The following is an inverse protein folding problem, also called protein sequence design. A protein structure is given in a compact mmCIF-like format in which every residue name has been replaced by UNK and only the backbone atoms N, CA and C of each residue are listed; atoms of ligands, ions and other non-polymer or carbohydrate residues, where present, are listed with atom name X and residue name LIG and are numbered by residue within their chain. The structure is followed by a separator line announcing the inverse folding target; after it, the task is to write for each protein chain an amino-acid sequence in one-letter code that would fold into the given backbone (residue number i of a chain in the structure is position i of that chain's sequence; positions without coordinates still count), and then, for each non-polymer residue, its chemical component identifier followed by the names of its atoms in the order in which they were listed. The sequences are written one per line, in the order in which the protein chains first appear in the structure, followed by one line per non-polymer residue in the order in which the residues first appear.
data_IF_070100867127
#
_entry.id   IF_070100867127
#
_cell.length_a   1.000
_cell.length_b   1.000
_cell.length_c   1.000
_cell.angle_alpha   90.00
_cell.angle_beta   90.00
_cell.angle_gamma   90.00
#
_symmetry.space_group_name_H-M   'P 1'
#
loop_
_entity.id
_entity.type
_entity.pdbx_description
1 polymer ?
#
# COMPACT_ATOMS: atom_id res chain seq x y z
N UNK A 1 36.47 -9.18 4.79
CA UNK A 1 37.02 -10.33 3.72
C UNK A 1 36.09 -11.14 2.77
N UNK A 2 36.42 -10.57 1.75
CA UNK A 2 35.26 -11.55 0.74
C UNK A 2 35.43 -12.99 1.12
N UNK A 3 34.28 -13.14 1.18
CA UNK A 3 34.51 -14.97 1.29
C UNK A 3 34.87 -15.74 0.03
N UNK A 4 35.68 -15.89 -0.68
CA UNK A 4 35.78 -16.66 -1.35
C UNK A 4 34.77 -17.74 -2.22
N UNK A 5 33.78 -17.38 -3.06
CA UNK A 5 32.79 -18.55 -3.13
C UNK A 5 33.50 -19.89 -4.40
N UNK A 6 34.67 -19.84 -4.38
CA UNK A 6 35.14 -21.25 -5.22
C UNK A 6 35.72 -22.34 -4.15
N UNK A 7 35.24 -22.02 -2.55
CA UNK A 7 36.06 -23.03 -1.71
C UNK A 7 34.82 -23.80 -1.09
N UNK A 8 33.50 -23.19 -1.77
CA UNK A 8 32.37 -24.36 -0.85
C UNK A 8 32.35 -25.90 -1.89
N UNK A 9 32.67 -26.64 -0.84
CA UNK A 9 33.26 -27.99 -1.37
C UNK A 9 31.28 -28.89 -1.04
N UNK A 10 30.15 -28.28 -0.53
CA UNK A 10 28.54 -28.96 -0.51
C UNK A 10 27.65 -27.60 -0.80
N UNK A 11 26.25 -27.69 -0.31
CA UNK A 11 25.68 -27.30 -0.18
C UNK A 11 24.86 -26.96 1.45
N UNK A 12 25.06 -28.44 2.24
CA UNK A 12 25.06 -28.23 3.32
C UNK A 12 26.13 -27.59 4.47
N UNK A 13 27.47 -27.14 3.60
CA UNK A 13 28.24 -25.98 3.83
C UNK A 13 27.78 -24.91 4.22
N UNK A 14 27.60 -24.14 2.77
CA UNK A 14 26.74 -23.25 2.39
C UNK A 14 25.10 -23.17 3.77
N UNK A 15 24.42 -23.72 3.66
CA UNK A 15 23.57 -23.42 4.37
C UNK A 15 23.82 -23.15 6.26
N UNK A 16 24.97 -24.15 6.58
CA UNK A 16 25.00 -23.97 7.92
C UNK A 16 26.00 -22.46 7.87
N UNK A 17 26.24 -21.86 6.95
CA UNK A 17 27.09 -20.17 6.80
C UNK A 17 26.39 -19.32 6.59
N UNK A 18 24.92 -19.66 6.06
CA UNK A 18 23.59 -18.80 6.01
C UNK A 18 22.88 -18.30 7.25
N UNK A 19 23.00 -19.81 8.27
CA UNK A 19 22.47 -20.16 9.31
C UNK A 19 22.97 -19.12 9.96
N UNK A 20 24.22 -18.89 10.28
CA UNK A 20 24.95 -17.87 11.03
C UNK A 20 25.48 -16.73 10.50
N UNK A 21 24.96 -16.22 9.58
CA UNK A 21 25.75 -14.91 9.32
C UNK A 21 24.73 -14.26 9.04
N UNK A 22 22.89 -14.64 8.85
CA UNK A 22 21.77 -14.36 8.77
C UNK A 22 21.17 -14.42 9.38
N UNK A 23 20.63 -12.90 10.96
CA UNK A 23 19.80 -13.08 11.55
C UNK A 23 18.10 -12.99 10.83
N UNK A 24 17.98 -14.39 10.60
CA UNK A 24 16.73 -14.13 9.80
C UNK A 24 15.21 -13.83 10.82
N UNK A 25 15.43 -13.81 11.95
CA UNK A 25 14.49 -13.04 12.87
C UNK A 25 13.86 -11.79 12.66
N UNK A 26 15.28 -10.82 12.78
CA UNK A 26 15.16 -9.72 12.22
C UNK A 26 14.88 -9.31 10.52
N UNK A 27 15.77 -10.07 10.19
CA UNK A 27 15.16 -10.07 8.00
C UNK A 27 13.31 -10.18 8.41
N UNK A 28 13.02 -10.98 8.78
CA UNK A 28 11.61 -11.36 9.01
C UNK A 28 10.76 -9.94 9.23
N UNK A 29 10.93 -9.03 10.08
CA UNK A 29 10.94 -7.64 10.53
C UNK A 29 11.02 -6.97 9.89
N UNK A 30 12.11 -6.77 9.33
CA UNK A 30 12.30 -5.92 8.29
C UNK A 30 11.14 -5.91 7.23
N UNK A 31 10.99 -7.56 6.59
CA UNK A 31 9.87 -7.81 5.74
C UNK A 31 8.83 -7.48 6.16
N UNK A 32 8.34 -7.45 7.01
CA UNK A 32 6.84 -6.89 7.58
C UNK A 32 6.88 -5.09 7.66
N UNK A 33 8.09 -4.92 8.21
CA UNK A 33 7.97 -3.21 7.89
C UNK A 33 7.91 -2.73 6.55
N UNK A 34 8.73 -2.89 5.42
CA UNK A 34 8.36 -2.90 4.09
C UNK A 34 7.35 -3.42 3.95
N UNK A 35 6.50 -4.25 3.76
CA UNK A 35 5.33 -5.53 3.65
C UNK A 35 3.75 -3.62 3.86
N UNK A 36 3.98 -3.55 4.90
CA UNK A 36 3.63 -2.69 5.73
C UNK A 36 3.36 -1.19 5.19
N UNK A 37 4.70 -0.73 4.91
CA UNK A 37 4.68 0.53 4.60
C UNK A 37 4.52 0.74 3.18
N UNK A 38 4.47 -0.18 2.25
CA UNK A 38 3.92 -0.21 1.32
C UNK A 38 2.09 -0.63 0.76
N UNK A 39 1.91 -1.27 1.95
CA UNK A 39 0.55 -1.53 1.81
C UNK A 39 -0.27 -0.49 2.32
N UNK A 40 0.26 0.86 3.16
CA UNK A 40 -0.16 2.19 3.49
C UNK A 40 -0.36 2.78 2.39
N UNK A 41 0.88 3.19 1.93
CA UNK A 41 0.65 3.75 0.49
C UNK A 41 -0.01 3.55 -0.48
N UNK A 42 -0.17 1.76 -1.05
CA UNK A 42 -1.84 1.81 -1.78
C UNK A 42 -2.63 1.81 -1.25
N UNK A 43 -3.07 1.29 -0.14
CA UNK A 43 -4.48 2.31 0.88
C UNK A 43 -4.60 3.17 0.57
N UNK A 44 -3.87 4.10 1.26
CA UNK A 44 -4.30 5.82 0.70
C UNK A 44 -4.72 6.27 -0.35
N UNK A 45 -3.87 5.35 -1.45
CA UNK A 45 -4.33 5.96 -3.09
C UNK A 45 -5.61 5.15 -3.06
N UNK A 46 -6.25 4.51 -2.23
CA UNK A 46 -7.53 3.62 -2.39
C UNK A 46 -7.30 2.48 -3.48
N UNK A 47 -6.50 2.26 -3.72
CA UNK A 47 -5.88 0.90 -5.08
C UNK A 47 -6.44 -0.45 -4.27
N UNK A 48 -6.97 -1.39 -5.57
CA UNK A 48 -7.07 -2.86 -5.05
C UNK A 48 -6.06 -3.75 -5.60
N UNK A 49 -5.79 -4.21 -4.54
CA UNK A 49 -3.96 -4.88 -4.82
C UNK A 49 -4.57 -6.06 -3.45
N UNK A 50 -3.21 -7.06 -4.03
CA UNK A 50 -3.61 -7.92 -2.40
C UNK A 50 -1.43 -8.08 -2.13
N UNK A 51 -1.21 -8.11 -1.40
CA UNK A 51 0.48 -8.13 -1.29
C UNK A 51 0.66 -9.52 -0.47
N UNK A 52 1.74 -9.62 -1.37
CA UNK A 52 2.35 -11.11 -0.48
C UNK A 52 4.13 -10.81 -0.26
N UNK A 53 4.45 -11.06 0.97
CA UNK A 53 5.90 -11.09 0.91
C UNK A 53 6.55 -12.28 1.83
N UNK A 54 7.72 -12.34 1.14
CA UNK A 54 8.38 -13.57 1.76
C UNK A 54 10.12 -13.25 2.12
N UNK A 55 10.71 -13.76 3.33
CA UNK A 55 12.25 -14.15 3.26
C UNK A 55 12.95 -15.34 2.39
N UNK A 56 13.59 -15.45 1.85
CA UNK A 56 14.01 -16.25 1.28
C UNK A 56 14.72 -17.74 2.20
N UNK A 57 14.32 -18.76 2.45
CA UNK A 57 14.58 -19.73 2.57
C UNK A 57 16.28 -20.19 2.62
N UNK A 58 16.56 -20.66 3.67
CA UNK A 58 18.12 -21.27 3.73
C UNK A 58 18.55 -21.65 2.82
N UNK A 59 17.80 -22.80 2.15
CA UNK A 59 17.87 -24.03 1.26
C UNK A 59 17.70 -23.32 -0.15
N UNK A 60 16.93 -22.20 -0.42
CA UNK A 60 16.67 -21.52 -1.65
C UNK A 60 18.03 -20.67 -1.85
N UNK A 61 18.87 -19.98 -0.65
CA UNK A 61 19.66 -19.11 -0.44
C UNK A 61 21.02 -19.96 -1.18
N UNK A 62 21.30 -20.93 -0.22
CA UNK A 62 22.44 -21.89 -0.62
C UNK A 62 21.87 -22.04 -2.08
N UNK A 63 21.10 -22.99 -2.69
CA UNK A 63 21.25 -23.51 -3.93
C UNK A 63 21.00 -22.66 -4.83
N UNK A 64 21.13 -21.12 -4.74
CA UNK A 64 20.80 -20.25 -5.62
C UNK A 64 22.73 -19.66 -5.62
N UNK A 65 23.45 -19.64 -4.71
CA UNK A 65 24.44 -18.96 -4.83
C UNK A 65 25.59 -20.76 -4.96
N UNK A 66 25.15 -21.33 -4.56
CA UNK A 66 26.00 -22.88 -5.12
C UNK A 66 26.29 -23.19 -6.74
N UNK A 67 24.37 -23.03 -7.40
CA UNK A 67 24.48 -22.68 -8.75
C UNK A 67 24.75 -22.24 -9.44
N UNK A 68 24.84 -20.66 -9.12
CA UNK A 68 24.75 -19.65 -9.61
C UNK A 68 26.26 -19.03 -9.57
N UNK A 69 26.60 -19.54 -8.92
CA UNK A 69 28.59 -19.03 -8.48
C UNK A 69 28.75 -17.37 -8.57
N UNK A 70 27.79 -16.86 -8.17
CA UNK A 70 27.31 -15.61 -7.10
C UNK A 70 28.75 -15.51 -6.89
N UNK A 71 29.08 -14.17 -6.47
CA UNK A 71 30.08 -13.39 -6.21
C UNK A 71 31.47 -14.01 -6.28
N UNK A 72 31.34 -14.28 -7.44
CA UNK A 72 32.84 -15.47 -8.07
C UNK A 72 33.59 -14.29 -9.35
N UNK A 73 34.91 -14.21 -9.64
CA UNK A 73 35.40 -13.97 -10.77
C UNK A 73 34.51 -13.86 -12.05
N UNK A 74 34.14 -15.12 -12.03
CA UNK A 74 33.24 -15.07 -13.50
C UNK A 74 31.50 -14.55 -13.70
N UNK A 75 31.28 -14.77 -11.95
CA UNK A 75 30.07 -13.97 -11.89
C UNK A 75 29.82 -13.11 -10.48
N UNK A 76 30.10 -11.79 -11.02
CA UNK A 76 30.43 -10.80 -9.57
C UNK A 76 28.96 -10.32 -9.07
N UNK A 77 27.52 -11.15 -9.44
CA UNK A 77 26.83 -9.98 -9.21
C UNK A 77 26.10 -10.77 -8.15
N UNK A 78 25.80 -10.24 -7.14
CA UNK A 78 24.89 -10.57 -5.97
C UNK A 78 23.47 -10.49 -5.58
N UNK A 79 22.71 -11.85 -4.52
CA UNK A 79 21.66 -11.83 -4.50
C UNK A 79 20.85 -10.64 -4.26
N UNK A 80 19.88 -10.45 -4.84
CA UNK A 80 19.06 -8.98 -4.47
C UNK A 80 17.39 -9.15 -3.80
N UNK A 81 16.99 -10.75 -4.03
CA UNK A 81 15.81 -10.87 -3.80
C UNK A 81 16.06 -11.76 -2.54
N UNK A 82 16.68 -11.41 -0.89
CA UNK A 82 16.54 -12.39 0.06
C UNK A 82 15.17 -11.81 0.80
N UNK A 83 15.04 -10.60 0.36
CA UNK A 83 12.99 -10.11 0.56
C UNK A 83 12.81 -9.80 -0.55
N UNK A 84 11.70 -11.00 -0.51
CA UNK A 84 10.72 -10.98 -2.01
C UNK A 84 9.25 -10.52 -1.60
N UNK A 85 8.93 -9.53 -2.38
CA UNK A 85 7.22 -8.65 -2.40
C UNK A 85 6.74 -9.06 -4.14
N UNK A 86 5.33 -9.59 -3.58
CA UNK A 86 4.56 -9.64 -4.75
C UNK A 86 3.34 -8.97 -4.72
N UNK A 87 3.00 -7.99 -5.68
CA UNK A 87 2.03 -6.97 -5.59
C UNK A 87 1.10 -7.58 -6.35
N UNK A 88 -0.61 -7.93 -6.16
CA UNK A 88 -1.07 -8.34 -6.87
C UNK A 88 -2.37 -7.08 -7.62
N UNK A 89 -2.39 -6.28 -8.60
CA UNK A 89 -3.21 -5.54 -9.07
C UNK A 89 -4.68 -5.81 -9.13
N UNK A 90 -5.78 -5.17 -9.39
CA UNK A 90 -6.86 -5.83 -9.86
C UNK A 90 -6.78 -5.05 -11.32
N UNK A 91 -6.21 -4.53 -11.43
CA UNK A 91 -6.54 -3.36 -13.08
C UNK A 91 -5.11 -3.49 -13.42
N UNK A 92 -5.48 -3.79 -14.95
CA UNK A 92 -3.69 -3.26 -15.76
C UNK A 92 -2.69 -2.17 -15.41
N UNK A 93 -3.68 -1.01 -15.78
CA UNK A 93 -3.30 -0.16 -15.49
C UNK A 93 -2.82 0.82 -14.35
N UNK A 94 -3.18 0.18 -13.15
CA UNK A 94 -2.69 0.10 -12.05
C UNK A 94 -1.50 0.17 -12.09
N UNK A 95 -0.53 -1.31 -12.83
CA UNK A 95 0.80 -1.73 -12.58
C UNK A 95 1.67 -0.15 -12.96
N UNK A 96 1.34 0.86 -14.09
CA UNK A 96 2.21 2.18 -14.64
C UNK A 96 2.04 2.84 -13.15
N UNK A 97 0.88 2.95 -12.24
CA UNK A 97 0.63 3.67 -11.35
C UNK A 97 1.27 3.52 -10.09
N UNK A 98 1.51 2.06 -9.47
CA UNK A 98 2.56 1.16 -8.83
C UNK A 98 3.66 1.76 -9.08
N UNK A 99 4.01 1.57 -10.22
CA UNK A 99 5.88 1.57 -10.66
C UNK A 99 6.28 3.23 -10.42
N UNK A 100 5.44 4.17 -10.56
CA UNK A 100 5.27 5.18 -10.24
C UNK A 100 5.38 5.68 -8.65
N UNK A 101 4.77 5.28 -8.26
CA UNK A 101 4.80 5.03 -6.47
C UNK A 101 5.95 4.90 -5.95
N UNK A 102 6.23 3.18 -6.21
CA UNK A 102 7.74 2.74 -6.16
C UNK A 102 8.71 3.32 -6.31
N UNK A 103 9.08 3.91 -7.58
CA UNK A 103 10.31 5.02 -7.70
C UNK A 103 10.20 6.27 -6.92
N UNK A 104 8.73 6.39 -6.94
CA UNK A 104 9.22 8.04 -5.59
C UNK A 104 9.23 7.67 -4.15
N UNK A 105 9.17 6.51 -3.62
CA UNK A 105 9.12 6.30 -2.19
C UNK A 105 10.87 5.03 -1.83
N UNK A 106 10.70 4.61 -3.00
CA UNK A 106 12.15 3.77 -2.53
C UNK A 106 13.08 3.96 -3.69
N UNK A 107 14.50 3.58 -3.36
CA UNK A 107 15.44 4.03 -3.93
C UNK A 107 15.45 2.91 -4.69
N UNK A 108 15.37 2.85 -6.09
CA UNK A 108 15.54 1.79 -6.93
C UNK A 108 16.84 1.89 -7.80
N UNK A 109 17.65 0.17 -7.79
CA UNK A 109 19.07 0.02 -8.43
C UNK A 109 19.25 0.06 -9.57
N UNK A 110 18.24 -0.94 -10.18
CA UNK A 110 18.35 -0.96 -11.33
C UNK A 110 17.14 -0.98 -12.04
N UNK A 111 17.22 -0.46 -13.81
CA UNK A 111 15.70 -0.64 -14.05
C UNK A 111 15.13 -1.39 -14.15
N UNK A 112 13.90 -1.16 -14.05
CA UNK A 112 12.71 -2.04 -13.96
C UNK A 112 12.75 -3.59 -15.03
N UNK A 113 12.71 -4.75 -14.71
CA UNK A 113 12.84 -5.93 -15.10
C UNK A 113 12.05 -5.91 -16.27
N UNK A 114 11.66 -5.82 -17.60
CA UNK A 114 10.90 -5.65 -18.64
C UNK A 114 11.70 -6.99 -19.58
N UNK A 115 10.69 -8.34 -19.57
CA UNK A 115 11.16 -9.19 -20.70
C UNK A 115 10.94 -8.08 -22.51
N UNK A 116 11.25 -8.49 -23.08
CA UNK A 116 11.19 -8.04 -24.15
C UNK A 116 10.92 -9.38 -25.06
N UNK A 117 9.34 -9.18 -25.36
CA UNK A 117 9.17 -10.57 -26.77
C UNK A 117 9.37 -10.25 -28.02
N UNK A 118 9.67 -10.86 -28.93
CA UNK A 118 8.96 -10.45 -29.98
C UNK A 118 7.75 -10.92 -30.26
N UNK A 119 7.07 -9.45 -31.00
CA UNK A 119 5.47 -9.43 -31.94
C UNK A 119 4.95 -10.91 -31.82
N UNK A 120 5.93 -11.76 -31.61
CA UNK A 120 4.82 -13.06 -32.27
C UNK A 120 5.18 -13.95 -30.79
N UNK A 121 5.85 -13.63 -29.56
CA UNK A 121 6.00 -14.37 -28.36
C UNK A 121 5.36 -13.90 -27.74
N UNK A 122 4.16 -14.58 -26.74
CA UNK A 122 3.32 -14.85 -26.12
C UNK A 122 3.78 -15.40 -24.76
N UNK A 123 4.77 -14.64 -24.09
CA UNK A 123 5.09 -15.01 -22.05
C UNK A 123 4.46 -13.86 -21.74
N UNK A 124 4.56 -14.60 -19.81
CA UNK A 124 4.36 -13.84 -18.84
C UNK A 124 5.31 -12.55 -19.00
N UNK A 125 4.63 -11.29 -18.96
CA UNK A 125 5.26 -9.92 -18.71
C UNK A 125 5.52 -10.20 -16.92
N UNK A 126 7.02 -9.97 -16.66
CA UNK A 126 7.52 -9.92 -15.34
C UNK A 126 7.81 -8.19 -15.55
N UNK A 127 7.01 -7.41 -14.14
CA UNK A 127 7.89 -6.49 -14.04
C UNK A 127 8.47 -6.30 -12.28
N UNK A 128 9.24 -6.31 -12.77
CA UNK A 128 10.17 -6.69 -11.12
C UNK A 128 11.12 -5.23 -11.25
N UNK A 129 11.15 -4.89 -9.96
CA UNK A 129 11.87 -3.85 -9.35
C UNK A 129 12.58 -4.45 -8.34
N UNK A 130 13.97 -3.99 -8.14
CA UNK A 130 15.06 -3.72 -6.66
C UNK A 130 15.07 -2.54 -6.53
N UNK A 131 14.98 -2.62 -5.20
CA UNK A 131 15.08 -1.76 -4.52
C UNK A 131 16.05 -1.57 -3.30
N UNK A 132 16.76 -0.83 -3.08
CA UNK A 132 17.26 -0.47 -1.25
C UNK A 132 16.80 -0.66 -0.27
N UNK A 133 16.81 -1.37 0.79
CA UNK A 133 16.37 -1.24 2.01
C UNK A 133 16.16 0.45 2.69
N UNK A 134 14.92 0.69 2.92
CA UNK A 134 14.86 2.04 4.09
C UNK A 134 16.21 2.29 4.48
N UNK A 135 16.27 3.16 4.71
CA UNK A 135 17.32 3.99 5.46
C UNK A 135 17.83 3.89 6.72
N UNK A 136 16.57 3.83 7.32
CA UNK A 136 15.84 4.05 8.84
C UNK A 136 16.18 2.19 9.24
N UNK A 137 16.16 1.56 8.35
CA UNK A 137 16.66 0.30 8.90
C UNK A 137 18.40 -0.41 8.23
N UNK A 138 18.43 0.68 7.59
CA UNK A 138 19.82 0.05 7.21
C UNK A 138 21.11 0.30 8.28
N UNK A 139 20.69 1.15 8.92
CA UNK A 139 21.22 0.84 10.60
C UNK A 139 21.40 -0.24 11.27
N UNK A 140 20.23 -0.88 11.41
CA UNK A 140 20.10 -2.01 12.21
C UNK A 140 20.64 -2.97 11.38
N UNK A 141 21.03 -3.17 10.22
CA UNK A 141 21.15 -4.69 9.27
C UNK A 141 22.40 -4.73 8.93
N UNK A 142 22.83 -3.43 8.64
CA UNK A 142 24.78 -3.23 7.55
C UNK A 142 25.63 -3.09 8.82
N UNK A 143 25.70 -3.77 10.14
CA UNK A 143 26.90 -3.77 10.92
C UNK A 143 27.52 -5.03 10.74
N UNK A 144 28.53 -4.70 9.81
CA UNK A 144 29.66 -6.38 9.14
C UNK A 144 28.57 -7.04 8.80
N UNK A 145 27.69 -7.03 7.75
CA UNK A 145 27.10 -7.87 6.85
C UNK A 145 27.67 -8.70 6.23
N UNK A 146 27.49 -9.75 6.25
CA UNK A 146 27.69 -11.33 5.43
C UNK A 146 28.82 -10.90 4.37
N UNK A 147 29.36 -11.82 4.86
CA UNK A 147 30.64 -12.42 3.95
C UNK A 147 30.14 -12.84 2.28
N UNK A 148 29.11 -13.58 2.86
CA UNK A 148 28.30 -13.78 1.22
C UNK A 148 28.19 -12.77 0.34
N UNK A 149 27.91 -12.96 -0.77
CA UNK A 149 27.59 -12.33 -1.99
C UNK A 149 25.97 -12.12 -2.06
N UNK A 150 25.51 -11.55 -0.65
CA UNK A 150 23.99 -10.70 -1.05
C UNK A 150 24.23 -9.25 -0.72
N UNK A 151 22.94 -9.13 -1.24
CA UNK A 151 22.97 -7.58 -1.68
C UNK A 151 21.67 -6.82 -0.33
N UNK A 152 21.96 -5.60 0.16
CA UNK A 152 20.88 -4.82 0.76
C UNK A 152 19.89 -4.66 0.06
N UNK A 153 18.87 -5.64 -0.54
CA UNK A 153 17.61 -4.80 -1.24
C UNK A 153 16.58 -6.26 -1.09
N UNK A 154 15.60 -5.55 -1.88
CA UNK A 154 14.36 -6.08 -1.71
C UNK A 154 13.77 -6.00 -3.35
N UNK A 155 13.41 -7.55 -3.65
CA UNK A 155 13.10 -7.12 -5.05
C UNK A 155 10.84 -7.23 -4.49
N UNK A 156 10.53 -6.29 -5.53
CA UNK A 156 9.28 -5.78 -6.21
C UNK A 156 8.79 -6.65 -7.46
N UNK A 157 7.48 -7.60 -7.22
CA UNK A 157 7.28 -8.06 -8.45
C UNK A 157 5.90 -7.46 -8.58
N UNK A 158 5.20 -6.99 -9.82
CA UNK A 158 3.90 -6.63 -10.25
C UNK A 158 3.08 -7.63 -10.74
N UNK A 159 2.33 -7.77 -10.69
CA UNK A 159 1.00 -8.29 -11.43
C UNK A 159 -0.10 -8.06 -11.57
N UNK A 160 -1.04 -8.48 -12.84
CA UNK A 160 -2.53 -8.55 -12.25
C UNK A 160 -3.09 -9.76 -11.59
N UNK A 161 -4.14 -9.84 -11.59
CA UNK A 161 -5.50 -10.95 -10.70
C UNK A 161 -5.39 -11.93 -11.98
N UNK A 162 -5.41 -11.79 -13.00
CA UNK A 162 -5.14 -12.83 -13.98
C UNK A 162 -3.92 -13.33 -14.51
N UNK A 163 -2.65 -12.58 -14.29
CA UNK A 163 -1.12 -13.12 -14.87
C UNK A 163 -1.23 -14.07 -13.07
N UNK A 164 -1.68 -13.43 -12.13
CA UNK A 164 -1.10 -14.15 -11.18
C UNK A 164 -1.67 -15.56 -11.28
N UNK A 165 -3.22 -16.00 -11.30
CA UNK A 165 -3.30 -17.09 -11.32
C UNK A 165 -2.98 -17.68 -12.70
N UNK A 166 -2.33 -17.45 -13.67
CA UNK A 166 -1.55 -18.31 -14.59
C UNK A 166 -0.54 -18.65 -14.01
N UNK A 167 0.48 -17.90 -13.35
CA UNK A 167 1.60 -17.75 -13.15
C UNK A 167 1.98 -19.38 -12.01
N UNK A 168 1.19 -18.85 -11.38
CA UNK A 168 1.15 -20.05 -9.95
C UNK A 168 0.50 -21.37 -10.40
N UNK A 169 -0.40 -21.92 -11.23
CA UNK A 169 -0.76 -23.00 -12.49
C UNK A 169 0.35 -23.28 -13.27
N UNK A 170 1.42 -22.52 -13.64
CA UNK A 170 2.12 -22.91 -14.79
C UNK A 170 3.42 -23.04 -13.75
N UNK A 171 3.63 -22.35 -12.55
CA UNK A 171 4.96 -22.67 -11.89
C UNK A 171 4.66 -24.10 -10.53
N UNK A 172 3.34 -24.33 -10.59
CA UNK A 172 3.46 -25.42 -9.62
C UNK A 172 3.41 -26.59 -10.48
N UNK A 173 2.79 -26.75 -12.08
CA UNK A 173 3.24 -27.91 -12.76
C UNK A 173 4.30 -27.72 -12.68
N UNK A 174 5.29 -27.06 -13.56
CA UNK A 174 6.33 -26.79 -14.15
C UNK A 174 7.79 -27.11 -13.24
N UNK A 175 7.91 -26.29 -12.27
CA UNK A 175 8.87 -25.92 -10.71
C UNK A 175 8.31 -27.56 -9.63
N UNK A 176 7.72 -27.37 -9.27
CA UNK A 176 7.64 -28.46 -8.08
C UNK A 176 7.55 -29.63 -8.96
N UNK A 177 7.51 -30.30 -9.81
CA UNK A 177 7.58 -31.80 -10.29
C UNK A 177 8.75 -31.87 -10.09
N UNK A 178 10.07 -31.40 -9.58
CA UNK A 178 11.26 -32.36 -9.87
C UNK A 178 12.02 -32.53 -11.01
N UNK A 179 11.36 -32.61 -12.28
CA UNK A 179 11.54 -32.78 -13.70
C UNK A 179 11.73 -31.41 -14.16
N UNK A 180 13.13 -32.11 -15.09
CA UNK A 180 13.55 -30.63 -15.89
C UNK A 180 12.65 -30.01 -17.21
N UNK A 181 12.23 -29.08 -17.20
CA UNK A 181 11.11 -28.01 -18.24
C UNK A 181 11.26 -29.00 -19.49
N UNK A 182 12.38 -29.58 -20.19
CA UNK A 182 12.38 -29.91 -21.27
C UNK A 182 11.75 -30.91 -21.46
N UNK A 183 11.90 -31.83 -19.81
CA UNK A 183 11.25 -33.12 -19.86
C UNK A 183 9.54 -33.09 -20.12
N UNK A 184 8.79 -32.04 -19.03
CA UNK A 184 7.36 -32.31 -18.67
C UNK A 184 6.73 -31.64 -19.82
N UNK A 185 7.34 -31.45 -21.14
CA UNK A 185 6.73 -30.59 -22.26
C UNK A 185 7.55 -31.74 -23.17
N UNK A 186 7.97 -32.52 -23.08
CA UNK A 186 8.71 -33.02 -24.24
C UNK A 186 7.61 -34.23 -25.04
N UNK A 187 7.21 -33.92 -26.17
CA UNK A 187 6.46 -34.59 -26.93
C UNK A 187 4.36 -34.14 -26.78
N UNK A 188 4.60 -32.99 -26.38
CA UNK A 188 3.38 -32.63 -25.83
C UNK A 188 3.62 -31.00 -26.14
N UNK A 189 4.22 -30.27 -27.06
CA UNK A 189 4.63 -28.77 -27.51
C UNK A 189 3.58 -28.10 -27.99
N UNK A 190 2.45 -29.02 -29.09
CA UNK A 190 1.09 -28.28 -29.18
C UNK A 190 0.42 -27.95 -27.42
N UNK A 191 0.46 -29.06 -26.40
CA UNK A 191 -0.36 -28.20 -25.18
C UNK A 191 0.53 -27.20 -24.71
N UNK A 192 1.94 -27.32 -24.90
CA UNK A 192 2.40 -25.96 -23.95
C UNK A 192 2.50 -24.53 -25.03
N UNK A 193 2.33 -24.74 -26.58
CA UNK A 193 1.53 -24.00 -26.95
C UNK A 193 0.10 -23.14 -26.73
N UNK A 194 -0.34 -24.22 -26.25
CA UNK A 194 -2.23 -24.14 -25.71
C UNK A 194 -1.91 -23.53 -24.22
N UNK A 195 -1.11 -23.46 -23.64
CA UNK A 195 -0.67 -22.87 -22.36
C UNK A 195 -0.74 -21.24 -22.39
N UNK A 196 0.01 -21.17 -23.20
CA UNK A 196 0.62 -19.93 -24.23
C UNK A 196 -0.58 -18.76 -24.50
N UNK A 197 -1.49 -20.04 -25.43
CA UNK A 197 -2.72 -19.31 -26.09
C UNK A 197 -4.10 -18.84 -24.62
N UNK A 198 -3.89 -19.52 -23.78
CA UNK A 198 -4.51 -19.17 -22.63
C UNK A 198 -3.60 -17.79 -21.85
N UNK A 199 -2.23 -17.87 -21.98
CA UNK A 199 -2.02 -16.26 -21.31
C UNK A 199 -2.18 -14.96 -22.08
N UNK A 200 -2.30 -15.68 -23.62
CA UNK A 200 -2.58 -14.57 -24.69
C UNK A 200 -4.17 -13.99 -24.44
N UNK A 201 -4.96 -14.85 -24.26
CA UNK A 201 -6.24 -14.67 -23.44
C UNK A 201 -6.66 -13.63 -22.40
N UNK A 202 -5.96 -14.21 -21.62
CA UNK A 202 -5.52 -13.40 -19.74
C UNK A 202 -5.50 -11.85 -20.19
N UNK A 203 -4.23 -11.94 -21.24
CA UNK A 203 -3.41 -10.09 -21.21
C UNK A 203 -4.86 -9.24 -21.71
N UNK A 204 -5.87 -10.42 -22.54
CA UNK A 204 -6.55 -9.68 -23.77
C UNK A 204 -7.85 -9.02 -22.69
N UNK A 205 -8.01 -10.11 -21.64
CA UNK A 205 -8.78 -10.08 -20.59
C UNK A 205 -8.63 -8.99 -19.64
N UNK A 206 -7.39 -8.74 -19.31
CA UNK A 206 -6.95 -7.15 -18.26
C UNK A 206 -7.14 -5.94 -19.13
N UNK A 207 -6.94 -6.17 -20.72
CA UNK A 207 -7.27 -4.67 -21.16
C UNK A 207 -8.54 -4.60 -21.27
N UNK A 208 -9.47 -5.48 -21.92
CA UNK A 208 -11.19 -5.56 -22.03
C UNK A 208 -12.02 -5.24 -20.59
N UNK A 209 -11.72 -5.52 -19.28
CA UNK A 209 -11.53 -5.31 -18.15
C UNK A 209 -11.65 -3.63 -18.03
N UNK A 210 -10.56 -2.93 -17.98
CA UNK A 210 -10.38 -1.57 -17.95
C UNK A 210 -11.30 -0.80 -19.48
N UNK A 211 -11.54 -1.49 -20.32
CA UNK A 211 -12.48 -1.03 -21.23
C UNK A 211 -13.74 -0.75 -21.22
N UNK A 212 -13.79 -2.14 -20.61
CA UNK A 212 -15.22 -2.10 -19.63
C UNK A 212 -15.77 -1.49 -18.88
N UNK A 213 -15.12 -0.72 -17.96
CA UNK A 213 -15.24 0.23 -17.44
C UNK A 213 -15.04 1.13 -17.19
N UNK A 214 -14.09 1.81 -18.61
CA UNK A 214 -14.30 2.72 -19.17
C UNK A 214 -15.83 3.10 -20.11
N UNK A 215 -16.30 2.54 -20.47
CA UNK A 215 -17.68 1.96 -21.41
C UNK A 215 -18.83 2.34 -20.07
N UNK A 216 -19.07 1.77 -19.17
CA UNK A 216 -19.82 1.64 -17.85
C UNK A 216 -19.70 3.09 -17.22
N UNK A 217 -18.68 3.76 -17.00
CA UNK A 217 -18.56 5.34 -16.78
C UNK A 217 -18.92 5.78 -17.69
N UNK A 218 -18.74 6.19 -19.01
CA UNK A 218 -19.38 6.66 -19.93
C UNK A 218 -21.03 6.54 -19.80
N UNK A 219 -21.66 5.24 -20.02
CA UNK A 219 -23.38 5.17 -19.78
C UNK A 219 -23.52 5.80 -18.30
N UNK A 220 -22.98 5.64 -16.88
CA UNK A 220 -23.74 6.41 -15.91
C UNK A 220 -23.35 7.81 -16.22
N UNK A 221 -22.61 8.25 -16.92
CA UNK A 221 -22.23 9.92 -17.02
C UNK A 221 -23.97 10.55 -18.35
N UNK A 222 -23.43 9.63 -19.20
CA UNK A 222 -24.93 9.86 -20.24
C UNK A 222 -26.41 10.12 -19.35
N UNK A 223 -26.47 8.85 -18.83
CA UNK A 223 -27.39 8.50 -17.36
C UNK A 223 -27.80 9.41 -16.52
N UNK A 224 -26.33 10.44 -15.86
CA UNK A 224 -26.56 11.34 -14.87
C UNK A 224 -26.01 10.50 -13.96
N UNK A 225 -26.13 9.44 -13.71
CA UNK A 225 -25.61 9.10 -12.53
C UNK A 225 -24.08 8.68 -11.52
N UNK A 226 -23.57 9.94 -11.02
CA UNK A 226 -22.57 10.80 -11.24
C UNK A 226 -22.11 9.71 -9.89
N UNK A 227 -22.25 9.34 -9.07
CA UNK A 227 -21.20 8.23 -8.01
C UNK A 227 -21.09 7.12 -9.27
N UNK A 228 -21.71 6.45 -9.88
CA UNK A 228 -21.35 5.51 -10.23
C UNK A 228 -20.51 5.68 -11.85
N UNK A 229 -20.20 6.93 -12.09
CA UNK A 229 -19.45 7.36 -13.03
C UNK A 229 -18.58 7.07 -12.42
N UNK A 230 -18.51 8.52 -11.27
CA UNK A 230 -17.20 8.76 -10.25
C UNK A 230 -16.34 7.06 -10.33
N UNK A 231 -17.21 6.10 -9.24
CA UNK A 231 -16.75 4.85 -9.11
C UNK A 231 -16.13 4.11 -9.88
N UNK A 232 -16.81 3.98 -11.55
CA UNK A 232 -16.26 3.21 -12.33
C UNK A 232 -15.28 3.48 -13.01
N UNK A 233 -15.24 5.08 -13.35
CA UNK A 233 -13.95 5.86 -13.70
C UNK A 233 -12.84 5.72 -12.74
N UNK A 234 -12.59 6.04 -11.75
CA UNK A 234 -11.76 6.35 -10.51
C UNK A 234 -11.13 4.88 -10.31
N UNK A 235 -12.36 4.21 -10.33
CA UNK A 235 -11.68 2.28 -9.73
C UNK A 235 -11.10 2.14 -8.53
N UNK A 236 -11.29 3.11 -7.56
CA UNK A 236 -10.45 3.33 -5.90
C UNK A 236 -11.37 2.62 -4.95
N UNK A 237 -10.98 2.14 -3.98
CA UNK A 237 -11.73 1.97 -2.68
C UNK A 237 -12.68 3.10 -2.26
N UNK A 238 -13.55 2.91 -1.87
CA UNK A 238 -14.50 4.21 -1.11
C UNK A 238 -15.07 3.90 -0.17
N UNK A 239 -15.08 4.60 0.99
CA UNK A 239 -16.07 4.36 2.38
C UNK A 239 -17.50 3.80 1.89
N UNK A 240 -17.54 2.91 2.52
CA UNK A 240 -19.34 1.93 2.30
C UNK A 240 -20.20 3.21 2.29
N UNK A 241 -20.30 3.93 3.38
CA UNK A 241 -21.71 4.97 3.55
C UNK A 241 -21.37 6.65 2.54
N UNK A 242 -20.42 6.65 1.38
CA UNK A 242 -20.20 7.64 1.20
C UNK A 242 -21.05 7.78 0.14
N UNK A 243 -21.44 9.37 -0.16
CA UNK A 243 -22.88 9.91 -1.05
C UNK A 243 -21.80 11.18 -1.37
N UNK A 244 -22.03 11.72 -3.00
CA UNK A 244 -22.07 12.71 -3.17
C UNK A 244 -22.96 14.19 -2.54
N UNK A 245 -22.31 14.59 -2.57
CA UNK A 245 -22.93 16.02 -1.80
C UNK A 245 -24.29 16.59 -3.39
N UNK A 246 -25.45 16.48 -2.75
CA UNK A 246 -26.37 17.46 -3.36
C UNK A 246 -26.18 18.52 -4.21
N UNK A 247 -25.58 19.22 -3.22
CA UNK A 247 -25.53 20.57 -4.14
C UNK A 247 -24.46 20.09 -5.52
N UNK A 248 -23.60 19.32 -5.16
CA UNK A 248 -22.68 18.93 -6.84
C UNK A 248 -23.51 17.91 -7.60
N UNK A 249 -24.67 17.57 -6.75
CA UNK A 249 -25.60 16.63 -8.09
C UNK A 249 -25.97 17.93 -8.77
N UNK A 250 -26.46 18.98 -8.05
CA UNK A 250 -27.16 19.39 -8.42
C UNK A 250 -26.43 20.47 -9.93
N UNK A 251 -25.06 20.57 -9.43
CA UNK A 251 -24.42 21.57 -10.30
C UNK A 251 -24.03 20.67 -11.73
N UNK A 252 -24.18 19.09 -11.61
CA UNK A 252 -23.63 18.55 -12.92
C UNK A 252 -24.76 18.34 -13.38
N UNK A 253 -26.26 18.09 -12.98
CA UNK A 253 -27.54 18.13 -13.38
C UNK A 253 -27.98 19.81 -14.15
N UNK A 254 -27.32 20.87 -13.84
CA UNK A 254 -27.40 22.00 -14.29
C UNK A 254 -26.05 22.03 -15.44
N UNK A 255 -24.97 21.54 -15.89
CA UNK A 255 -24.13 21.59 -16.70
C UNK A 255 -23.33 20.80 -16.57
N UNK A 256 -23.83 19.28 -17.52
CA UNK A 256 -22.87 18.17 -17.59
C UNK A 256 -21.81 18.14 -18.31
N UNK A 257 -21.44 19.71 -18.82
CA UNK A 257 -20.21 19.61 -19.14
C UNK A 257 -18.75 19.86 -18.04
N UNK A 258 -19.12 20.09 -17.07
CA UNK A 258 -18.45 19.81 -15.87
C UNK A 258 -18.21 19.07 -15.47
N UNK A 259 -19.31 18.19 -15.46
CA UNK A 259 -19.35 16.71 -15.28
C UNK A 259 -18.30 15.98 -15.82
N UNK A 260 -18.31 16.02 -17.26
CA UNK A 260 -17.50 15.71 -18.21
C UNK A 260 -16.28 16.02 -17.58
N UNK A 261 -15.73 17.42 -17.30
CA UNK A 261 -14.12 17.40 -17.03
C UNK A 261 -13.76 15.92 -15.70
N UNK A 262 -14.68 16.07 -15.14
CA UNK A 262 -14.43 14.68 -14.18
C UNK A 262 -14.31 13.43 -15.01
N UNK A 263 -14.84 13.14 -15.38
CA UNK A 263 -15.20 12.09 -16.43
C UNK A 263 -13.82 11.88 -17.18
N UNK A 264 -13.33 13.18 -17.89
CA UNK A 264 -11.85 12.77 -18.54
C UNK A 264 -11.08 12.91 -17.97
N UNK A 265 -11.02 13.48 -16.20
CA UNK A 265 -9.65 12.97 -15.41
C UNK A 265 -8.81 11.99 -15.46
N UNK A 266 -7.48 11.94 -16.04
CA UNK A 266 -6.51 10.75 -15.92
C UNK A 266 -6.75 10.36 -14.26
N UNK A 267 -7.01 9.27 -14.30
CA UNK A 267 -6.25 8.40 -12.55
C UNK A 267 -5.52 8.95 -12.11
N UNK A 268 -4.50 8.95 -12.79
CA UNK A 268 -3.18 8.95 -12.13
C UNK A 268 -3.08 10.38 -11.20
N UNK A 269 -3.94 11.42 -11.92
CA UNK A 269 -4.29 12.90 -11.38
C UNK A 269 -4.32 12.69 -10.12
N UNK A 270 -5.66 11.75 -10.06
CA UNK A 270 -6.55 12.26 -8.44
C UNK A 270 -5.25 11.04 -7.49
N UNK A 271 -4.62 10.02 -7.99
CA UNK A 271 -3.97 8.95 -7.25
C UNK A 271 -2.70 9.93 -6.71
N UNK A 272 -2.09 10.78 -7.76
CA UNK A 272 -1.07 11.43 -6.64
C UNK A 272 -1.69 12.96 -5.77
N UNK A 273 -2.86 13.37 -6.06
CA UNK A 273 -2.90 14.24 -5.15
C UNK A 273 -3.30 13.39 -3.99
N UNK A 274 -4.07 12.24 -3.69
CA UNK A 274 -4.19 11.32 -2.56
C UNK A 274 -2.81 11.05 -1.76
N UNK A 275 -1.84 10.55 -2.71
CA UNK A 275 -0.74 10.49 -2.28
C UNK A 275 0.36 11.52 -1.45
N UNK A 276 -0.26 12.79 -1.61
CA UNK A 276 -0.23 13.51 -0.77
C UNK A 276 -0.96 14.14 0.30
N UNK A 277 -1.65 13.38 0.78
CA UNK A 277 -2.64 13.52 1.73
C UNK A 277 -2.06 12.24 2.93
N UNK A 278 -2.03 12.13 4.04
CA UNK A 278 -1.74 11.23 5.07
C UNK A 278 -3.16 10.71 5.67
N UNK A 279 -3.05 9.26 4.98
CA UNK A 279 -4.27 8.20 5.50
C UNK A 279 -5.66 8.99 5.27
N UNK A 280 -5.90 9.35 3.96
CA UNK A 280 -7.58 9.92 4.12
C UNK A 280 -8.70 9.06 3.69
N UNK A 281 -9.31 9.57 4.59
CA UNK A 281 -11.16 8.93 3.96
C UNK A 281 -11.26 9.37 2.82
N UNK A 282 -11.26 7.89 1.95
CA UNK A 282 -11.54 8.62 0.68
C UNK A 282 -13.22 8.26 -0.03
N UNK A 283 -14.02 9.34 -0.10
CA UNK A 283 -15.09 9.18 -0.25
C UNK A 283 -15.37 10.27 -1.72
N UNK A 284 -16.02 10.24 -2.11
CA UNK A 284 -16.78 10.63 -3.63
C UNK A 284 -16.39 12.65 -3.56
N UNK A 285 -16.77 13.26 -1.98
CA UNK A 285 -16.61 14.29 -1.80
C UNK A 285 -15.08 15.03 -2.06
N UNK A 286 -13.80 14.33 -1.29
CA UNK A 286 -12.93 14.19 -1.61
C UNK A 286 -12.21 14.48 -2.94
N UNK A 287 -12.42 13.53 -4.01
CA UNK A 287 -12.68 13.23 -4.88
C UNK A 287 -12.70 14.10 -5.67
N UNK A 288 -13.99 15.22 -5.71
CA UNK A 288 -14.24 16.30 -6.40
C UNK A 288 -13.77 17.14 -6.38
N UNK A 289 -13.19 17.40 -4.93
CA UNK A 289 -12.27 18.64 -4.18
C UNK A 289 -11.28 18.19 -4.70
N UNK A 290 -10.17 17.09 -4.66
CA UNK A 290 -8.97 16.78 -5.41
C UNK A 290 -8.96 17.13 -6.73
N UNK A 291 -10.15 16.30 -7.68
CA UNK A 291 -9.94 16.75 -8.71
C UNK A 291 -10.23 18.17 -9.39
N UNK A 292 -11.38 18.69 -8.91
CA UNK A 292 -11.59 20.14 -8.99
C UNK A 292 -10.50 21.09 -8.81
N UNK A 293 -9.38 21.18 -7.48
CA UNK A 293 -8.45 22.38 -7.26
C UNK A 293 -7.41 22.19 -8.51
N UNK A 294 -7.16 20.68 -8.54
CA UNK A 294 -6.21 20.57 -9.68
C UNK A 294 -6.24 20.20 -11.07
N UNK A 295 -7.34 20.33 -11.65
CA UNK A 295 -8.06 19.95 -13.29
C UNK A 295 -8.86 21.01 -13.48
N UNK A 296 -10.09 21.07 -12.96
CA UNK A 296 -11.07 21.34 -13.47
C UNK A 296 -11.70 23.30 -12.70
N UNK A 297 -11.27 23.70 -11.82
CA UNK A 297 -11.03 24.83 -11.68
C UNK A 297 -12.48 25.14 -11.34
N UNK A 298 -13.06 24.77 -11.33
CA UNK A 298 -14.54 25.20 -10.91
C UNK A 298 -14.89 25.93 -9.79
N UNK A 299 -15.49 27.43 -9.95
CA UNK A 299 -15.92 27.81 -8.33
C UNK A 299 -16.90 27.44 -8.21
N UNK A 300 -17.80 27.34 -8.60
CA UNK A 300 -18.94 26.47 -7.91
C UNK A 300 -19.35 25.31 -7.11
N UNK A 301 -18.02 24.46 -7.41
CA UNK A 301 -17.92 23.24 -7.19
C UNK A 301 -16.56 23.34 -5.88
N UNK A 302 -15.71 24.01 -5.94
CA UNK A 302 -14.69 24.80 -4.65
C UNK A 302 -15.37 25.54 -3.72
N UNK A 303 -17.05 26.35 -3.66
CA UNK A 303 -17.60 27.00 -2.47
C UNK A 303 -18.08 25.87 -1.81
N UNK A 304 -18.83 24.49 -2.84
CA UNK A 304 -19.46 23.70 -1.89
C UNK A 304 -18.39 23.02 -1.14
N UNK A 305 -17.06 22.31 -1.64
CA UNK A 305 -15.98 21.93 -0.96
C UNK A 305 -15.60 22.75 0.28
N UNK A 306 -15.85 23.90 -0.22
CA UNK A 306 -15.34 24.53 1.29
C UNK A 306 -16.40 24.43 2.21
N UNK A 307 -17.43 24.58 1.88
CA UNK A 307 -18.55 24.18 3.14
C UNK A 307 -18.41 22.96 3.35
N UNK A 308 -18.61 22.04 2.80
CA UNK A 308 -18.11 20.55 3.37
C UNK A 308 -17.25 20.64 4.05
N UNK A 309 -16.53 21.28 4.21
CA UNK A 309 -14.88 21.15 5.00
C UNK A 309 -15.23 22.07 6.21
N UNK A 310 -16.20 23.06 6.34
CA UNK A 310 -16.64 23.52 7.34
C UNK A 310 -16.80 22.85 8.49
N UNK A 311 -16.40 22.46 9.53
CA UNK A 311 -16.81 21.87 10.37
C UNK A 311 -18.32 22.22 10.94
N UNK A 312 -19.20 21.06 10.48
CA UNK A 312 -20.44 20.81 11.11
C UNK A 312 -20.55 21.06 12.34
N UNK A 313 -21.33 21.59 12.82
CA UNK A 313 -21.69 21.95 14.27
C UNK A 313 -21.29 21.33 15.02
N UNK A 314 -19.89 21.59 16.22
CA UNK A 314 -19.55 20.87 17.07
C UNK A 314 -19.67 20.05 17.97
N UNK A 315 -21.40 20.24 18.37
CA UNK A 315 -22.31 19.59 19.26
C UNK A 315 -22.68 18.22 18.52
N UNK A 316 -23.24 17.86 17.49
CA UNK A 316 -23.17 16.18 16.78
C UNK A 316 -22.10 15.61 16.72
N UNK A 317 -20.84 16.61 16.14
CA UNK A 317 -19.60 15.68 16.28
C UNK A 317 -19.15 15.19 17.68
N UNK A 318 -19.52 16.25 18.73
CA UNK A 318 -19.04 15.71 20.26
C UNK A 318 -19.66 14.41 20.83
N UNK A 319 -21.02 14.13 19.90
CA UNK A 319 -21.77 12.82 21.24
C UNK A 319 -21.45 11.52 20.35
N UNK A 320 -21.17 11.52 19.07
CA UNK A 320 -20.67 10.72 18.16
C UNK A 320 -19.21 9.71 18.63
N UNK A 321 -18.49 10.93 18.35
CA UNK A 321 -17.13 10.93 18.65
C UNK A 321 -16.93 10.52 20.25
N UNK A 322 -17.52 11.26 21.36
CA UNK A 322 -17.26 11.29 22.59
C UNK A 322 -17.77 9.73 23.24
N UNK A 323 -18.90 9.29 22.32
CA UNK A 323 -19.08 7.62 22.54
C UNK A 323 -17.99 6.89 22.15
N UNK A 324 -17.50 6.98 21.29
CA UNK A 324 -16.68 5.78 19.97
C UNK A 324 -14.99 6.53 21.22
N UNK A 325 -15.38 7.31 21.97
CA UNK A 325 -13.23 7.73 22.53
C UNK A 325 -13.83 7.05 23.98
N UNK A 326 -15.37 7.40 24.47
CA UNK A 326 -15.56 6.80 25.78
C UNK A 326 -14.94 5.47 26.10
N UNK A 327 -15.73 4.92 24.64
CA UNK A 327 -15.48 3.00 24.78
C UNK A 327 -14.29 2.69 24.79
N UNK A 328 -13.34 3.00 23.62
CA UNK A 328 -11.92 2.45 23.94
C UNK A 328 -11.48 3.24 24.83
N UNK A 329 -11.31 4.19 25.87
CA UNK A 329 -10.37 4.78 26.50
C UNK A 329 -10.77 3.65 28.05
N UNK A 330 -12.06 3.36 27.72
CA UNK A 330 -12.42 2.85 29.30
C UNK A 330 -12.24 1.39 28.89
N UNK A 331 -11.85 0.50 27.44
CA UNK A 331 -11.05 -0.63 27.30
C UNK A 331 -9.91 -0.60 27.42
N UNK A 332 -9.14 0.91 27.50
CA UNK A 332 -7.44 0.26 27.66
C UNK A 332 -7.30 1.40 28.53
N UNK A 333 -7.90 1.96 29.51
CA UNK A 333 -7.56 2.00 30.91
C UNK A 333 -8.31 1.00 31.78
N UNK A 334 -7.03 0.03 31.97
CA UNK A 334 -7.48 -0.61 33.32
C UNK A 334 -7.34 0.72 34.23
N UNK A 335 -8.71 0.61 34.57
CA UNK A 335 -8.94 1.56 35.80
C UNK A 335 -9.05 0.37 37.13
N UNK A 336 -8.09 0.72 37.61
CA UNK A 336 -8.07 0.29 39.25
C UNK A 336 -8.46 1.43 39.41
N UNK A 337 -9.54 1.67 40.06
CA UNK A 337 -9.99 2.31 41.61
C UNK A 337 -10.01 4.25 41.21
N UNK A 338 -11.03 4.55 40.39
CA UNK A 338 -11.88 5.16 40.29
C UNK A 338 -13.11 5.13 41.37
N UNK A 339 -12.78 5.87 42.41
CA UNK A 339 -14.10 6.06 43.33
C UNK A 339 -15.17 6.71 42.55
N UNK A 340 -16.45 6.21 43.32
CA UNK A 340 -17.64 7.46 42.41
C UNK A 340 -17.34 8.64 42.86
N UNK A 341 -17.01 9.43 43.12
CA UNK A 341 -16.46 10.86 43.16
C UNK A 341 -15.91 11.34 41.93
N UNK A 342 -15.24 10.88 41.14
CA UNK A 342 -14.54 10.96 39.73
C UNK A 342 -15.46 10.89 38.69
N UNK A 343 -16.39 10.74 38.46
CA UNK A 343 -17.49 10.59 37.28
C UNK A 343 -17.44 12.02 36.75
N UNK A 344 -17.44 13.13 37.00
CA UNK A 344 -17.31 14.27 36.47
C UNK A 344 -15.96 14.76 35.97
N UNK A 345 -14.78 14.46 36.47
CA UNK A 345 -13.08 14.61 36.44
C UNK A 345 -13.62 13.45 34.64
N UNK A 346 -13.56 12.20 35.23
CA UNK A 346 -14.00 11.12 33.78
C UNK A 346 -14.59 12.19 32.93
N UNK A 347 -15.60 12.54 32.77
CA UNK A 347 -16.13 12.95 31.47
C UNK A 347 -15.89 14.49 30.78
N UNK A 348 -15.09 15.32 32.12
CA UNK A 348 -14.02 16.08 31.51
C UNK A 348 -13.04 16.21 30.75
N UNK A 349 -12.09 15.12 31.43
CA UNK A 349 -10.96 14.05 31.15
C UNK A 349 -11.55 13.63 29.33
N UNK A 350 -12.41 12.88 29.05
CA UNK A 350 -12.67 12.26 27.55
C UNK A 350 -12.85 13.22 26.54
N UNK A 351 -13.62 14.54 27.53
CA UNK A 351 -14.09 15.73 26.62
C UNK A 351 -12.91 16.34 25.98
N UNK A 352 -11.98 16.55 26.79
CA UNK A 352 -10.64 17.11 26.47
C UNK A 352 -10.15 16.51 25.78
N UNK A 353 -10.11 15.14 25.72
CA UNK A 353 -9.27 14.10 25.29
C UNK A 353 -9.67 14.30 23.34
N UNK A 354 -11.59 14.63 23.16
CA UNK A 354 -11.80 14.57 21.96
C UNK A 354 -11.68 15.82 21.46
N UNK A 355 -11.38 16.58 21.88
CA UNK A 355 -11.04 17.89 21.52
C UNK A 355 -9.80 17.71 21.20
N UNK A 356 -9.01 17.48 21.58
CA UNK A 356 -7.45 17.50 21.16
C UNK A 356 -7.53 16.26 19.84
N UNK A 357 -8.12 15.27 20.32
CA UNK A 357 -8.06 14.56 19.08
C UNK A 357 -8.84 15.32 17.62
N UNK A 358 -9.91 15.84 17.97
CA UNK A 358 -10.48 16.23 16.81
C UNK A 358 -9.50 17.68 16.11
N UNK A 359 -9.00 18.30 17.18
CA UNK A 359 -7.42 19.29 16.57
C UNK A 359 -6.30 18.57 15.67
N UNK A 360 -6.09 17.25 16.53
CA UNK A 360 -4.79 16.61 16.27
C UNK A 360 -5.10 16.36 14.88
N UNK A 361 -6.36 15.66 14.37
CA UNK A 361 -7.03 15.26 12.96
C UNK A 361 -7.12 16.55 11.93
N UNK A 362 -7.60 17.34 12.28
CA UNK A 362 -6.95 18.40 11.29
C UNK A 362 -5.79 19.26 11.26
N UNK A 363 -4.35 18.73 11.71
CA UNK A 363 -3.65 19.13 11.66
C UNK A 363 -2.56 18.28 10.91
N UNK A 364 -1.48 18.11 10.13
CA UNK A 364 -0.70 17.43 9.17
C UNK A 364 0.34 17.02 10.19
N UNK A 365 0.17 17.58 11.16
CA UNK A 365 1.94 17.66 12.36
C UNK A 365 1.39 18.47 13.58
N UNK A 366 0.78 17.90 14.62
CA UNK A 366 0.45 18.82 15.61
C UNK A 366 1.77 18.89 16.59
N UNK A 367 1.76 20.39 16.65
CA UNK A 367 3.09 20.70 17.53
C UNK A 367 2.08 20.53 19.21
N UNK A 368 2.55 20.08 20.08
CA UNK A 368 2.50 19.85 21.38
C UNK A 368 2.28 21.44 21.87
N UNK A 369 3.13 22.46 21.82
CA UNK A 369 2.93 23.54 21.75
C UNK A 369 1.66 24.38 21.16
N UNK A 370 0.74 24.44 20.57
CA UNK A 370 -0.24 24.76 19.54
C UNK A 370 -1.43 24.08 20.83
N UNK A 371 -1.19 23.23 21.83
CA UNK A 371 -2.48 22.53 22.62
C UNK A 371 -3.38 23.72 22.73
N UNK A 372 -4.75 23.55 23.03
CA UNK A 372 -6.02 24.77 23.15
C UNK A 372 -5.48 24.27 25.17
N UNK A 373 -6.18 25.44 25.45
CA UNK A 373 -5.80 25.56 26.93
C UNK A 373 -6.74 25.14 28.04
N UNK A 374 -7.49 24.49 27.43
CA UNK A 374 -8.79 23.53 28.23
C UNK A 374 -7.96 21.91 28.21
N UNK A 375 -7.11 21.41 27.61
CA UNK A 375 -6.26 20.60 27.94
C UNK A 375 -5.23 20.65 28.82
N UNK A 376 -4.55 21.30 28.45
CA UNK A 376 -3.21 22.04 29.22
C UNK A 376 -4.14 22.33 30.50
N UNK A 377 -5.07 22.84 31.04
CA UNK A 377 -5.72 23.79 32.50
C UNK A 377 -5.70 21.62 32.68
N UNK A 378 -6.82 20.69 32.17
CA UNK A 378 -6.56 19.81 32.76
C UNK A 378 -5.21 18.96 32.52
N UNK A 379 -4.22 18.70 31.87
CA UNK A 379 -2.70 18.44 32.38
C UNK A 379 -2.39 18.48 33.99
N UNK A 380 -2.70 19.83 34.04
CA UNK A 380 -2.18 20.35 35.25
C UNK A 380 -3.03 20.19 36.26
N UNK A 381 -4.56 20.34 36.39
CA UNK A 381 -5.00 19.27 37.27
C UNK A 381 -4.81 17.64 37.52
N UNK A 382 -4.28 17.02 37.19
CA UNK A 382 -3.87 15.51 37.43
C UNK A 382 -2.55 15.55 37.57
N UNK A 383 -2.00 15.52 39.00
CA UNK A 383 -0.47 15.10 39.62
C UNK A 383 0.02 13.91 39.21
N UNK A 384 0.72 13.56 38.31
CA UNK A 384 1.72 12.06 37.84
C UNK A 384 1.24 11.46 36.53
N UNK A 385 0.28 12.16 36.25
CA UNK A 385 -0.24 11.44 34.70
C UNK A 385 0.88 12.24 33.66
N UNK A 386 1.75 11.59 32.98
CA UNK A 386 2.10 11.94 31.61
C UNK A 386 1.13 11.50 30.33
N UNK A 387 0.77 12.61 29.87
CA UNK A 387 -0.49 12.02 28.85
C UNK A 387 0.63 11.88 27.28
N UNK A 388 0.78 11.17 27.36
CA UNK A 388 1.71 10.79 25.81
C UNK A 388 0.47 10.48 24.99
N UNK A 389 0.04 10.94 24.09
CA UNK A 389 -0.71 10.46 22.83
C UNK A 389 0.09 10.00 21.73
N UNK A 390 -0.13 9.12 21.33
CA UNK A 390 0.36 8.67 20.62
C UNK A 390 -0.71 7.84 19.34
N UNK A 391 -0.52 8.21 17.85
CA UNK A 391 -1.70 8.06 17.17
C UNK A 391 -1.31 6.77 16.58
N UNK A 392 -2.24 5.78 17.05
CA UNK A 392 -2.66 4.90 15.81
C UNK A 392 -3.90 5.72 15.25
N UNK A 393 -3.84 5.73 14.29
CA UNK A 393 -5.25 6.51 12.87
C UNK A 393 -6.24 5.71 12.63
N UNK A 394 -6.14 4.18 12.71
CA UNK A 394 -7.21 3.11 12.67
C UNK A 394 -8.06 2.76 14.17
N UNK A 395 -7.49 3.44 15.17
CA UNK A 395 -7.71 2.73 16.53
C UNK A 395 -8.00 3.37 17.82
N UNK A 396 -8.14 4.86 17.50
CA UNK A 396 -8.17 5.88 18.15
C UNK A 396 -7.89 5.82 19.53
N UNK A 397 -6.32 4.92 20.07
CA UNK A 397 -6.28 4.71 21.07
C UNK A 397 -5.30 5.53 21.75
N UNK A 398 -5.73 6.05 22.77
CA UNK A 398 -4.70 7.07 23.88
C UNK A 398 -4.20 5.81 24.53
N UNK A 399 -2.76 6.33 24.48
CA UNK A 399 -1.78 5.80 25.99
C UNK A 399 -1.46 6.78 26.75
N UNK A 400 -1.84 6.57 28.43
CA UNK A 400 -1.12 7.12 29.31
C UNK A 400 0.14 5.99 29.88
N UNK A 401 0.74 7.14 30.21
CA UNK A 401 1.95 6.58 31.03
C UNK A 401 2.19 7.24 31.99
#
# INVERSE_FOLDING_TARGET
MSVNMENYNSKEELEAIIEQEIDFEKLNELCEHITNAITEILTSCGLYFRIFSRVKSVESIASKLYRGKYGTLNNPKKIQDLIGLRVILYYYDDLSICRDIMERTFQMIDEWSRNFFESDEFRATKINGVFKYPAEYFNLYTKEMWSLPIDTTFETQFRTVFFEGWHEIEHDMRYKSRISDDQFWKGSEELSRMLNCILANLELSDWSLVKLFEELSYNHYKNMNWELMLKSHFRIKLEDSAHLHPDIIAIFNQDKEIAKQFYKCPRIILIRELLKLDNPVIDYNLIIKLVNNKLVKNQLIRLVCDKIDEPRDSRIYKKETLARLESNILFHLELPLLHKESRTLETEFINSCAIVYKWARFKMNPVFEDMPEEVISYKNKLPGYQLKIQYDVDDLTFHMK
#
